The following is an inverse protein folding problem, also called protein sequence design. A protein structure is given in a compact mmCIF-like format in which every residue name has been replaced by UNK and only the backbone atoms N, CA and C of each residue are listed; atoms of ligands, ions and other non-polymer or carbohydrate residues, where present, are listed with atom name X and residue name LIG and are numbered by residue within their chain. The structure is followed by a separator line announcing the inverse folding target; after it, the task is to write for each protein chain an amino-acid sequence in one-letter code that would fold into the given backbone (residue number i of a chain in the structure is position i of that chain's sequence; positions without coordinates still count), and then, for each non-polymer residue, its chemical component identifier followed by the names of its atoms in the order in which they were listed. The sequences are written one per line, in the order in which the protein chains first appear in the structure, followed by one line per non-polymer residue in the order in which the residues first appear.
data_IF_009104624642
#
_entry.id   IF_009104624642
#
_cell.length_a   1.000
_cell.length_b   1.000
_cell.length_c   1.000
_cell.angle_alpha   90.00
_cell.angle_beta   90.00
_cell.angle_gamma   90.00
#
_symmetry.space_group_name_H-M   'P 1'
#
loop_
_entity.id
_entity.type
_entity.pdbx_description
1 polymer ?
#
# COMPACT_ATOMS: atom_id res chain seq x y z
N UNK A 1 3.80 -23.54 -7.91
CA UNK A 1 3.64 -23.57 -6.11
C UNK A 1 4.50 -22.08 -5.99
N UNK A 2 4.51 -21.29 -5.18
CA UNK A 2 5.31 -20.35 -4.92
C UNK A 2 5.77 -20.60 -3.38
N UNK A 3 6.83 -20.90 -3.25
CA UNK A 3 7.84 -21.59 -1.99
C UNK A 3 9.23 -20.65 -1.83
N UNK A 4 9.17 -19.03 -2.53
CA UNK A 4 10.10 -18.44 -2.13
C UNK A 4 9.61 -17.21 -1.92
N UNK A 5 9.84 -16.48 -1.02
CA UNK A 5 9.64 -14.78 -0.42
C UNK A 5 11.02 -13.86 -0.40
N UNK A 6 10.78 -12.78 -1.18
CA UNK A 6 12.17 -11.52 -1.14
C UNK A 6 11.49 -10.54 -0.39
N UNK A 7 13.16 -10.60 0.59
CA UNK A 7 12.79 -9.39 1.72
C UNK A 7 13.77 -8.57 1.33
N UNK A 8 14.17 -7.28 1.42
CA UNK A 8 15.09 -6.20 1.83
C UNK A 8 16.27 -6.53 2.59
N UNK A 9 17.07 -6.50 3.02
CA UNK A 9 18.49 -6.20 3.82
C UNK A 9 18.21 -5.30 4.59
N UNK A 10 18.70 -5.04 5.74
CA UNK A 10 19.36 -4.04 6.95
C UNK A 10 19.79 -2.90 5.59
N UNK A 11 19.77 -1.71 6.28
CA UNK A 11 20.81 -0.89 5.34
C UNK A 11 22.00 -1.41 6.21
N UNK A 12 22.55 -1.46 7.49
CA UNK A 12 23.83 -1.74 7.85
C UNK A 12 24.30 -2.71 7.20
N UNK A 13 23.30 -4.03 7.24
CA UNK A 13 24.21 -5.40 7.31
C UNK A 13 23.17 -6.01 6.21
N UNK A 14 23.74 -6.30 5.15
CA UNK A 14 23.40 -6.78 3.81
C UNK A 14 23.17 -8.46 3.84
N UNK A 15 23.78 -8.97 5.17
CA UNK A 15 23.29 -10.26 5.43
C UNK A 15 21.77 -10.72 6.25
N UNK A 16 21.59 -9.35 7.01
CA UNK A 16 20.30 -9.37 7.98
C UNK A 16 19.07 -9.03 7.40
N UNK A 17 18.15 -9.22 7.16
CA UNK A 17 16.79 -8.79 6.69
C UNK A 17 16.78 -7.40 7.48
N UNK A 18 15.71 -6.09 6.78
CA UNK A 18 15.46 -4.79 7.34
C UNK A 18 15.03 -5.02 8.78
N UNK A 19 14.81 -4.36 9.66
CA UNK A 19 14.68 -4.47 10.84
C UNK A 19 13.18 -4.43 10.86
N UNK A 20 12.57 -3.52 10.00
CA UNK A 20 11.13 -3.27 10.50
C UNK A 20 10.11 -4.30 9.58
N UNK A 21 10.78 -5.74 8.87
CA UNK A 21 10.36 -6.47 8.63
C UNK A 21 10.81 -7.71 9.21
N UNK A 22 11.38 -7.62 10.25
CA UNK A 22 11.43 -9.09 10.79
C UNK A 22 10.96 -9.53 11.79
N UNK A 23 9.44 -9.60 11.77
CA UNK A 23 8.57 -10.00 11.92
C UNK A 23 7.77 -10.85 11.42
N UNK A 24 7.95 -10.23 9.55
CA UNK A 24 7.62 -11.25 8.89
C UNK A 24 8.31 -12.29 8.64
N UNK A 25 9.71 -12.11 7.84
CA UNK A 25 11.02 -13.00 7.95
C UNK A 25 10.64 -14.25 9.21
N UNK A 26 10.95 -13.91 10.45
CA UNK A 26 11.08 -14.68 11.03
C UNK A 26 9.39 -15.66 11.35
N UNK A 27 8.19 -15.00 11.13
CA UNK A 27 6.98 -15.77 10.52
C UNK A 27 7.12 -16.52 9.37
N UNK A 28 7.59 -16.11 8.05
CA UNK A 28 7.33 -16.96 7.26
C UNK A 28 8.58 -18.17 6.91
N UNK A 29 9.94 -18.30 7.71
CA UNK A 29 10.49 -18.75 8.65
C UNK A 29 9.78 -19.59 9.26
N UNK A 30 9.26 -19.45 10.55
CA UNK A 30 8.34 -20.18 11.15
C UNK A 30 7.35 -20.89 10.72
N UNK A 31 6.80 -20.93 9.41
CA UNK A 31 6.17 -21.80 8.73
C UNK A 31 6.65 -23.06 8.72
N UNK A 32 8.00 -23.29 8.38
CA UNK A 32 8.66 -23.85 7.53
C UNK A 32 8.37 -24.18 6.02
N UNK A 33 7.17 -23.75 5.86
CA UNK A 33 6.43 -23.77 3.75
C UNK A 33 7.11 -23.62 3.17
N UNK A 34 8.39 -22.43 3.34
CA UNK A 34 8.77 -21.65 2.27
C UNK A 34 10.36 -22.44 2.14
N UNK A 35 10.56 -22.95 0.93
CA UNK A 35 11.97 -23.69 0.47
C UNK A 35 12.86 -22.82 0.91
N UNK A 36 13.08 -21.12 0.46
CA UNK A 36 13.94 -20.47 0.71
C UNK A 36 13.57 -19.27 0.93
N UNK A 37 14.47 -18.58 1.82
CA UNK A 37 13.83 -16.60 1.84
C UNK A 37 15.33 -16.11 1.23
N UNK A 38 15.03 -15.22 0.13
CA UNK A 38 15.85 -14.67 -0.65
C UNK A 38 15.92 -13.29 0.35
N UNK A 39 17.08 -12.61 0.15
CA UNK A 39 17.55 -11.42 0.88
C UNK A 39 18.54 -10.86 -0.06
N UNK A 40 18.14 -9.31 -0.44
CA UNK A 40 18.41 -8.08 -1.34
C UNK A 40 19.27 -7.58 -0.71
N UNK A 41 20.22 -7.05 -1.14
CA UNK A 41 21.05 -5.57 -0.38
C UNK A 41 19.88 -4.57 -0.71
N UNK A 42 19.77 -3.77 0.41
CA UNK A 42 18.74 -2.80 0.05
C UNK A 42 19.90 -1.44 -0.40
N UNK A 43 20.59 -1.06 0.06
CA UNK A 43 21.68 -0.33 -0.18
C UNK A 43 21.88 -0.12 -1.50
N UNK A 44 22.62 -1.46 -1.79
CA UNK A 44 22.75 -1.27 -3.75
C UNK A 44 21.64 -1.55 -4.44
N UNK A 45 20.21 -2.06 -4.08
CA UNK A 45 19.27 -1.61 -5.02
C UNK A 45 18.92 0.09 -4.60
N UNK A 46 18.77 0.48 -3.42
CA UNK A 46 17.86 1.67 -3.70
C UNK A 46 18.95 2.78 -4.28
N UNK A 47 20.09 2.88 -3.97
CA UNK A 47 21.18 3.81 -4.14
C UNK A 47 21.53 3.36 -5.53
N UNK A 48 22.00 2.54 -6.03
CA UNK A 48 22.68 1.94 -7.25
C UNK A 48 21.99 1.16 -7.92
N UNK A 49 21.02 0.70 -7.64
CA UNK A 49 19.64 0.12 -9.07
C UNK A 49 20.64 -1.38 -9.60
N UNK A 50 21.98 -1.74 -8.14
CA UNK A 50 22.68 -2.71 -8.31
C UNK A 50 21.49 -3.99 -7.49
N UNK A 51 20.84 -5.80 -8.21
CA UNK A 51 20.78 -6.38 -7.77
C UNK A 51 22.04 -7.08 -6.98
N UNK A 52 22.26 -7.35 -6.05
CA UNK A 52 22.87 -8.16 -4.83
C UNK A 52 22.29 -9.02 -3.76
N UNK A 53 22.25 -10.40 -4.32
CA UNK A 53 21.11 -11.51 -3.48
C UNK A 53 22.38 -12.01 -2.89
N UNK A 54 21.67 -12.61 -1.45
CA UNK A 54 22.67 -13.67 -0.71
C UNK A 54 22.47 -15.13 -0.84
N UNK A 55 21.61 -15.16 -1.72
CA UNK A 55 21.48 -16.65 -2.82
C UNK A 55 21.59 -16.26 -4.40
N UNK A 56 21.54 -17.20 -5.35
CA UNK A 56 21.26 -16.88 -6.69
C UNK A 56 20.74 -18.40 -7.42
N UNK A 57 18.99 -18.15 -7.59
CA UNK A 57 18.75 -19.53 -7.99
C UNK A 57 19.42 -20.26 -9.29
N UNK A 58 19.31 -21.46 -9.45
CA UNK A 58 20.12 -21.87 -10.67
C UNK A 58 19.18 -22.25 -12.07
N UNK A 59 17.91 -22.70 -11.42
CA UNK A 59 16.83 -22.64 -11.87
C UNK A 59 15.87 -21.38 -11.72
N UNK A 60 14.73 -21.29 -13.11
CA UNK A 60 13.64 -20.22 -12.96
C UNK A 60 12.77 -20.23 -11.29
N UNK A 61 12.03 -19.61 -10.95
CA UNK A 61 11.55 -20.05 -9.83
C UNK A 61 10.40 -18.52 -9.49
N UNK A 62 9.63 -18.74 -8.91
CA UNK A 62 8.27 -17.48 -8.63
C UNK A 62 8.62 -17.14 -7.13
N UNK A 63 9.15 -15.64 -6.86
CA UNK A 63 8.33 -15.48 -5.48
C UNK A 63 7.78 -14.54 -5.57
N UNK A 64 7.52 -14.21 -3.96
CA UNK A 64 7.13 -13.07 -3.29
C UNK A 64 7.08 -11.99 -2.86
N UNK A 65 7.64 -10.50 -3.43
CA UNK A 65 8.18 -9.70 -2.79
C UNK A 65 7.11 -9.30 -1.54
N UNK A 66 8.48 -8.75 -0.48
CA UNK A 66 7.54 -8.60 1.02
C UNK A 66 8.78 -7.12 0.95
N UNK A 67 8.14 -6.24 0.94
CA UNK A 67 9.50 -4.80 1.37
C UNK A 67 8.79 -3.56 1.28
N UNK A 68 9.81 -2.42 1.25
CA UNK A 68 9.62 -0.92 0.83
C UNK A 68 9.07 -0.65 -0.46
N UNK A 69 8.01 0.51 -0.68
CA UNK A 69 7.20 0.80 -1.70
C UNK A 69 8.74 1.25 -2.89
N UNK A 70 8.00 1.47 -4.30
CA UNK A 70 9.35 2.09 -4.96
C UNK A 70 8.16 2.62 -6.03
N UNK A 71 9.18 3.24 -7.01
CA UNK A 71 8.69 4.63 -7.75
C UNK A 71 8.06 2.85 -8.94
N UNK A 72 7.02 3.14 -9.81
CA UNK A 72 6.39 2.30 -10.48
C UNK A 72 7.82 2.16 -11.57
N UNK A 73 8.78 2.84 -11.89
CA UNK A 73 9.50 2.56 -13.16
C UNK A 73 10.07 2.13 -12.51
N UNK A 74 11.10 2.22 -10.95
CA UNK A 74 12.23 1.45 -10.28
C UNK A 74 11.42 -0.02 -10.37
N UNK A 75 10.36 0.13 -9.59
CA UNK A 75 9.94 -1.37 -9.69
C UNK A 75 9.92 -2.22 -10.95
N UNK A 76 9.37 -1.67 -12.00
CA UNK A 76 9.56 -2.23 -13.42
C UNK A 76 10.96 -2.55 -13.94
N UNK A 77 11.98 -1.97 -13.50
CA UNK A 77 13.74 -1.95 -13.39
C UNK A 77 13.88 -3.01 -11.87
N UNK A 78 13.43 -3.50 -11.20
CA UNK A 78 13.46 -4.47 -10.10
C UNK A 78 13.03 -6.15 -10.32
N UNK A 79 11.82 -5.57 -11.03
CA UNK A 79 11.24 -6.85 -11.71
C UNK A 79 11.89 -7.56 -12.68
N UNK A 80 12.60 -6.70 -13.87
CA UNK A 80 12.88 -7.18 -14.85
C UNK A 80 14.55 -7.56 -14.81
N UNK A 81 15.28 -6.86 -13.48
CA UNK A 81 16.62 -7.64 -13.30
C UNK A 81 16.34 -9.03 -12.28
N UNK A 82 15.48 -8.58 -11.49
CA UNK A 82 15.62 -10.04 -11.24
C UNK A 82 14.91 -10.97 -12.10
N UNK A 83 14.59 -11.34 -13.19
CA UNK A 83 14.17 -11.91 -13.90
C UNK A 83 15.38 -12.49 -14.55
N UNK A 84 16.72 -11.97 -14.70
CA UNK A 84 18.22 -12.17 -15.15
C UNK A 84 18.72 -12.96 -14.60
N UNK A 85 18.03 -12.83 -12.92
CA UNK A 85 18.68 -13.58 -12.13
C UNK A 85 17.64 -14.98 -11.57
N UNK A 86 17.12 -15.41 -12.41
CA UNK A 86 16.07 -16.69 -12.52
C UNK A 86 14.89 -16.43 -11.33
N UNK A 87 14.42 -15.11 -11.64
CA UNK A 87 13.36 -14.78 -10.44
C UNK A 87 12.09 -14.24 -11.03
N UNK A 88 11.41 -14.42 -10.40
CA UNK A 88 10.45 -13.97 -11.68
C UNK A 88 9.20 -13.30 -10.35
N UNK A 89 8.76 -12.45 -10.33
CA UNK A 89 8.01 -12.09 -9.03
C UNK A 89 6.63 -12.10 -9.08
N UNK A 90 5.69 -12.57 -8.14
CA UNK A 90 4.01 -12.93 -8.05
C UNK A 90 3.61 -11.34 -8.78
N UNK A 91 3.38 -10.36 -8.22
CA UNK A 91 3.26 -9.28 -8.62
C UNK A 91 3.96 -8.72 -9.74
N UNK A 92 3.29 -8.14 -11.16
CA UNK A 92 3.85 -7.57 -12.30
C UNK A 92 4.17 -6.31 -12.28
N UNK A 93 5.41 -5.64 -12.80
CA UNK A 93 4.89 -4.22 -13.40
C UNK A 93 3.64 -3.32 -13.20
N UNK A 94 2.99 -3.95 -14.08
CA UNK A 94 1.63 -3.62 -14.77
C UNK A 94 0.45 -3.87 -13.07
N UNK A 95 0.57 -4.83 -12.47
CA UNK A 95 -0.98 -4.98 -11.85
C UNK A 95 0.17 -3.81 -10.09
N UNK A 96 1.47 -3.65 -10.06
CA UNK A 96 2.28 -2.88 -9.17
C UNK A 96 1.63 -1.70 -9.61
N UNK A 97 1.91 -1.08 -10.41
CA UNK A 97 1.31 0.53 -10.73
C UNK A 97 -0.16 0.40 -10.85
N UNK A 98 -0.97 -0.57 -11.16
CA UNK A 98 -2.39 -0.68 -10.99
C UNK A 98 -2.72 -0.20 -9.50
N UNK A 99 -2.25 -0.77 -8.47
CA UNK A 99 -2.54 -1.03 -7.20
C UNK A 99 -1.73 0.14 -6.16
N UNK A 100 -0.52 0.69 -7.28
CA UNK A 100 0.35 1.79 -6.29
C UNK A 100 0.10 3.13 -6.60
N UNK A 101 -0.39 3.54 -7.43
CA UNK A 101 -0.91 4.21 -8.28
C UNK A 101 -2.64 4.82 -8.33
N UNK A 102 -2.95 5.52 -6.94
CA UNK A 102 -4.54 5.83 -6.39
C UNK A 102 -5.28 5.71 -7.78
N UNK A 103 -4.39 6.87 -9.02
CA UNK A 103 -5.95 6.80 -10.50
C UNK A 103 -6.52 5.31 -10.64
N UNK A 104 -5.43 5.35 -10.78
CA UNK A 104 -5.55 3.38 -11.81
C UNK A 104 -6.58 2.52 -10.82
N UNK A 105 -6.45 2.77 -9.96
CA UNK A 105 -7.59 2.00 -8.85
C UNK A 105 -9.06 2.68 -8.74
N UNK A 106 -8.99 3.54 -8.43
CA UNK A 106 -9.98 4.35 -8.44
C UNK A 106 -11.40 4.31 -8.84
N UNK A 107 -11.53 4.01 -10.19
CA UNK A 107 -12.53 4.05 -11.24
C UNK A 107 -12.91 2.47 -10.68
N UNK A 108 -12.67 1.57 -10.54
CA UNK A 108 -12.89 0.59 -10.05
C UNK A 108 -13.61 0.07 -8.48
N UNK A 109 -13.02 1.19 -7.57
CA UNK A 109 -13.63 1.49 -6.05
C UNK A 109 -14.32 2.52 -6.03
N UNK A 110 -14.45 3.81 -6.96
CA UNK A 110 -15.06 5.04 -6.78
C UNK A 110 -16.98 5.18 -5.98
N UNK A 111 -17.35 3.56 -6.48
CA UNK A 111 -18.69 3.73 -5.53
C UNK A 111 -18.54 3.38 -3.80
N UNK A 112 -17.98 3.11 -3.81
CA UNK A 112 -17.10 2.54 -1.97
C UNK A 112 -16.15 3.45 -1.57
N UNK A 113 -15.68 4.48 -2.18
CA UNK A 113 -14.62 4.97 -1.61
C UNK A 113 -15.26 6.94 -1.88
N UNK A 114 -14.67 7.71 -1.05
CA UNK A 114 -14.69 8.83 -0.67
C UNK A 114 -14.49 9.48 -2.20
N UNK A 115 -15.44 10.66 -2.66
CA UNK A 115 -15.06 10.99 -4.24
C UNK A 115 -13.72 11.94 -4.03
N UNK A 116 -13.05 11.75 -5.43
CA UNK A 116 -11.67 12.78 -5.43
C UNK A 116 -11.81 13.01 -6.96
N UNK A 117 -10.93 14.46 -6.56
CA UNK A 117 -10.52 15.18 -7.94
C UNK A 117 -9.47 14.78 -8.45
N UNK A 118 -9.09 14.56 -10.12
CA UNK A 118 -7.20 13.50 -10.21
C UNK A 118 -6.92 15.08 -10.96
N UNK A 119 -5.72 15.39 -10.56
CA UNK A 119 -5.18 16.49 -11.46
C UNK A 119 -3.69 16.51 -11.42
N UNK A 120 -3.34 15.71 -12.90
CA UNK A 120 -2.23 15.18 -13.38
C UNK A 120 -0.99 16.34 -12.86
N UNK A 121 0.12 15.89 -13.21
CA UNK A 121 1.50 16.80 -12.93
C UNK A 121 1.24 18.15 -13.61
N UNK A 122 1.45 19.27 -13.08
CA UNK A 122 1.72 20.42 -13.73
C UNK A 122 0.63 20.49 -14.20
N UNK A 123 -1.10 20.02 -13.90
CA UNK A 123 -2.15 21.01 -13.95
C UNK A 123 -2.29 21.95 -12.61
N UNK A 124 -3.14 22.91 -12.82
CA UNK A 124 -3.59 23.59 -11.71
C UNK A 124 -4.76 23.14 -11.11
N UNK A 125 -4.46 23.22 -9.84
CA UNK A 125 -6.02 22.89 -8.77
C UNK A 125 -7.32 23.55 -8.91
N UNK A 126 -7.86 23.35 -9.63
CA UNK A 126 -8.88 24.47 -9.65
C UNK A 126 -9.91 24.42 -8.19
N UNK A 127 -9.44 25.36 -7.45
CA UNK A 127 -9.80 25.59 -5.83
C UNK A 127 -11.65 25.70 -5.69
N UNK A 128 -12.17 26.61 -7.21
CA UNK A 128 -13.52 27.24 -7.15
C UNK A 128 -14.31 25.74 -7.27
N UNK A 129 -13.50 24.86 -8.35
CA UNK A 129 -14.67 23.39 -8.27
C UNK A 129 -13.88 22.53 -7.03
N UNK A 130 -12.50 22.36 -6.22
CA UNK A 130 -12.99 21.73 -5.18
C UNK A 130 -13.93 21.86 -4.37
N UNK A 131 -14.20 23.40 -4.09
CA UNK A 131 -14.30 23.93 -3.03
C UNK A 131 -16.21 23.88 -3.06
N UNK A 132 -16.38 23.62 -4.65
CA UNK A 132 -17.98 23.36 -5.10
C UNK A 132 -18.42 21.69 -5.16
N UNK A 133 -17.58 20.85 -5.18
CA UNK A 133 -17.30 19.58 -5.25
C UNK A 133 -17.27 19.04 -3.82
N UNK A 134 -16.80 19.77 -2.48
CA UNK A 134 -16.46 19.14 -1.02
C UNK A 134 -16.44 20.44 -0.46
N UNK A 135 -17.21 19.80 1.15
CA UNK A 135 -17.14 20.96 2.17
C UNK A 135 -15.68 20.82 2.79
N UNK A 136 -14.95 19.58 3.02
CA UNK A 136 -13.71 19.11 3.61
C UNK A 136 -13.52 17.74 2.74
N UNK A 137 -11.70 18.60 2.52
CA UNK A 137 -11.07 17.63 1.67
C UNK A 137 -9.85 17.70 1.96
N UNK A 138 -8.86 16.33 1.95
CA UNK A 138 -7.17 16.55 1.86
C UNK A 138 -6.59 16.12 0.97
N UNK A 139 -5.45 16.50 0.90
CA UNK A 139 -4.45 16.42 -0.56
C UNK A 139 -3.54 15.21 -0.16
N UNK A 140 -3.42 14.74 -1.48
CA UNK A 140 -2.26 13.38 -1.43
C UNK A 140 -1.71 13.13 -2.83
N UNK A 141 -0.27 12.98 -3.18
CA UNK A 141 0.10 13.00 -4.12
C UNK A 141 -0.52 11.51 -5.14
N UNK A 142 -0.50 11.15 -6.14
CA UNK A 142 -0.86 9.70 -6.14
C UNK A 142 -0.67 8.25 -5.30
N UNK A 143 0.13 8.74 -4.90
CA UNK A 143 0.19 7.14 -3.74
C UNK A 143 0.31 7.94 -2.78
N UNK A 144 0.91 9.00 -1.60
CA UNK A 144 1.26 9.11 -0.48
C UNK A 144 0.37 10.34 -0.11
N UNK A 145 -0.50 10.87 1.13
CA UNK A 145 -0.41 11.96 2.32
C UNK A 145 1.29 12.56 2.52
N UNK A 146 1.09 13.98 2.84
CA UNK A 146 2.35 14.32 3.58
C UNK A 146 1.60 13.54 5.26
N UNK A 147 2.32 13.35 5.80
CA UNK A 147 2.27 12.94 7.39
C UNK A 147 2.98 13.40 8.23
N UNK A 148 3.02 13.05 9.78
CA UNK A 148 3.62 13.79 10.28
C UNK A 148 4.28 15.19 10.64
N UNK A 149 3.97 16.20 9.75
CA UNK A 149 4.28 17.58 9.57
C UNK A 149 3.47 18.43 10.22
N UNK A 150 3.42 19.60 10.28
CA UNK A 150 2.99 20.52 10.31
C UNK A 150 1.44 20.70 9.18
N UNK A 151 1.72 19.82 8.05
CA UNK A 151 1.02 20.10 6.40
C UNK A 151 -0.82 19.84 7.12
N UNK A 152 -1.99 20.29 6.87
CA UNK A 152 -3.27 20.58 7.34
C UNK A 152 -4.00 18.59 7.18
N UNK A 153 -4.17 18.04 8.01
CA UNK A 153 -5.05 16.54 7.70
C UNK A 153 -5.76 16.81 6.49
N UNK A 154 -6.86 17.95 6.82
CA UNK A 154 -7.95 18.31 5.49
C UNK A 154 -7.78 19.94 5.73
N UNK A 155 -8.84 20.32 4.60
CA UNK A 155 -8.83 21.95 4.41
C UNK A 155 -10.61 22.26 4.34
N UNK A 156 -10.71 23.27 5.20
CA UNK A 156 -11.93 23.41 5.12
C UNK A 156 -12.66 24.11 3.84
N UNK A 157 -14.08 23.99 3.73
CA UNK A 157 -14.05 24.60 2.59
C UNK A 157 -14.33 26.27 2.17
N UNK A 158 -13.96 26.89 3.50
CA UNK A 158 -13.41 28.15 3.89
C UNK A 158 -12.13 28.67 3.34
N UNK A 159 -11.25 27.65 3.21
CA UNK A 159 -9.94 28.02 2.88
C UNK A 159 -9.27 28.83 1.89
N UNK A 160 -8.38 29.97 1.58
CA UNK A 160 -8.13 30.79 0.70
C UNK A 160 -7.79 30.53 -0.49
N UNK A 161 -7.52 31.19 -1.47
CA UNK A 161 -6.49 30.82 -2.45
C UNK A 161 -5.01 31.04 -2.17
N UNK A 162 -4.80 32.08 -1.25
CA UNK A 162 -3.94 32.33 -0.84
C UNK A 162 -2.87 31.27 -0.04
N UNK A 163 -3.59 30.98 0.57
CA UNK A 163 -3.42 30.10 1.68
C UNK A 163 -3.45 28.39 1.52
N UNK A 164 -4.15 28.12 0.55
CA UNK A 164 -4.02 27.00 -0.44
C UNK A 164 -2.70 26.76 -1.14
N UNK A 165 -2.30 27.68 -1.77
CA UNK A 165 -1.51 28.25 -2.14
C UNK A 165 -0.23 27.52 -1.54
N UNK A 166 -0.15 28.13 -0.47
CA UNK A 166 0.52 28.12 0.51
C UNK A 166 1.06 26.75 0.92
N UNK A 167 0.28 26.21 1.30
CA UNK A 167 -0.03 24.74 1.81
C UNK A 167 0.66 23.67 0.97
N UNK A 168 -0.09 24.32 -0.70
CA UNK A 168 0.47 23.24 -1.87
C UNK A 168 1.85 23.78 -1.69
N UNK A 169 2.60 24.74 -2.20
CA UNK A 169 4.39 24.38 -1.91
C UNK A 169 4.77 23.87 -1.23
N UNK A 170 4.37 24.14 -0.06
CA UNK A 170 4.79 22.80 1.71
C UNK A 170 4.43 21.61 1.01
N UNK A 171 3.59 21.10 0.29
CA UNK A 171 3.35 20.06 -0.08
C UNK A 171 4.79 19.49 -0.64
N UNK A 172 4.58 19.86 -1.69
CA UNK A 172 5.51 19.77 -3.01
C UNK A 172 7.33 19.55 -2.06
N UNK A 173 7.62 21.01 -1.35
CA UNK A 173 9.16 20.17 -0.72
C UNK A 173 8.78 19.34 0.05
N UNK A 174 7.56 18.47 0.73
CA UNK A 174 7.89 17.56 1.70
C UNK A 174 7.83 16.40 0.87
N UNK A 175 7.29 16.63 -0.45
CA UNK A 175 7.22 15.43 -1.20
C UNK A 175 8.45 14.91 -1.86
N UNK A 176 8.97 16.37 -2.15
CA UNK A 176 10.54 16.20 -3.18
C UNK A 176 10.50 15.29 -4.03
N UNK A 177 11.22 14.88 -4.03
CA UNK A 177 11.60 13.39 -5.66
C UNK A 177 10.96 12.42 -5.17
N UNK A 178 9.75 12.13 -4.03
CA UNK A 178 9.03 10.71 -3.67
C UNK A 178 7.61 11.27 -4.24
N UNK A 179 7.71 12.80 -4.95
CA UNK A 179 6.10 13.07 -5.64
C UNK A 179 5.91 12.71 -6.38
N UNK A 180 4.48 11.76 -6.88
CA UNK A 180 4.51 10.81 -7.79
C UNK A 180 3.40 11.26 -8.62
N UNK A 181 3.27 11.27 -9.77
CA UNK A 181 2.19 11.09 -10.98
C UNK A 181 1.23 12.56 -10.96
N UNK A 182 0.86 13.39 -9.76
CA UNK A 182 -0.17 14.10 -9.85
C UNK A 182 -0.89 14.28 -8.61
N UNK A 183 -1.85 15.20 -8.28
CA UNK A 183 -2.04 15.66 -7.23
C UNK A 183 -3.86 14.79 -6.86
N UNK A 184 -4.09 13.86 -5.87
CA UNK A 184 -5.47 13.64 -5.36
C UNK A 184 -6.08 14.83 -4.60
N UNK A 185 -7.06 14.92 -4.64
CA UNK A 185 -8.10 16.21 -3.91
C UNK A 185 -9.14 14.98 -3.67
N UNK A 186 -9.45 14.71 -1.99
CA UNK A 186 -10.01 13.42 -1.76
C UNK A 186 -10.99 14.26 -0.80
N UNK A 187 -12.35 14.02 -0.90
CA UNK A 187 -13.65 13.97 -0.20
C UNK A 187 -12.94 13.89 1.65
N UNK A 188 -13.25 14.95 2.30
CA UNK A 188 -12.75 14.46 3.72
C UNK A 188 -13.96 13.52 4.82
N UNK A 189 -13.71 12.50 5.23
CA UNK A 189 -14.99 12.10 5.95
C UNK A 189 -14.45 11.41 7.22
N UNK A 190 -15.39 12.08 8.04
CA UNK A 190 -14.96 11.17 9.18
C UNK A 190 -15.19 10.05 10.14
N UNK A 191 -14.66 9.16 10.13
CA UNK A 191 -14.65 7.58 10.45
C UNK A 191 -14.72 7.73 11.96
N UNK A 192 -14.92 6.75 12.07
CA UNK A 192 -16.17 5.85 13.67
C UNK A 192 -14.54 5.68 14.42
N UNK A 193 -14.94 5.85 15.62
CA UNK A 193 -13.98 5.52 16.62
C UNK A 193 -14.70 4.95 17.66
N UNK A 194 -13.85 4.22 18.41
CA UNK A 194 -14.00 3.24 19.41
C UNK A 194 -12.70 3.90 20.44
N UNK A 195 -13.19 4.68 21.12
CA UNK A 195 -11.95 4.98 22.18
C UNK A 195 -11.31 6.08 21.02
N UNK A 196 -10.26 5.55 20.96
CA UNK A 196 -9.27 6.74 20.93
C UNK A 196 -8.55 6.50 19.20
N UNK A 197 -9.07 5.11 18.55
CA UNK A 197 -8.77 4.81 17.76
C UNK A 197 -10.11 4.69 17.01
N UNK A 198 -9.62 4.73 14.99
CA UNK A 198 -10.37 4.66 14.55
C UNK A 198 -10.98 3.22 14.18
N UNK A 199 -12.07 3.01 13.67
CA UNK A 199 -12.38 1.65 13.00
C UNK A 199 -11.86 1.36 11.83
N UNK A 200 -10.77 0.83 11.76
CA UNK A 200 -10.03 0.30 10.45
C UNK A 200 -9.45 -1.15 10.04
N UNK A 201 -9.76 -1.56 9.43
CA UNK A 201 -9.51 -3.25 8.84
C UNK A 201 -8.84 -3.18 7.54
N UNK A 202 -7.67 -3.91 7.83
CA UNK A 202 -6.88 -4.18 6.25
C UNK A 202 -7.29 -5.44 5.81
N UNK A 203 -7.86 -5.49 4.52
CA UNK A 203 -7.84 -6.90 4.05
C UNK A 203 -6.77 -6.97 2.97
N UNK A 204 -5.88 -7.81 2.70
CA UNK A 204 -5.05 -8.87 2.19
C UNK A 204 -6.01 -9.66 0.84
N UNK A 205 -5.66 -9.77 -0.08
CA UNK A 205 -6.63 -10.59 -0.88
C UNK A 205 -5.46 -11.06 -1.89
N UNK A 206 -5.20 -12.33 -2.19
CA UNK A 206 -4.12 -13.27 -2.94
C UNK A 206 -5.24 -14.74 -3.74
N UNK A 207 -4.85 -14.17 -5.23
CA UNK A 207 -5.20 -14.88 -6.12
C UNK A 207 -6.47 -14.84 -6.22
N UNK A 208 -7.41 -14.08 -6.12
CA UNK A 208 -8.71 -13.91 -6.04
C UNK A 208 -9.58 -14.24 -4.82
N UNK A 209 -9.02 -14.31 -3.95
CA UNK A 209 -9.29 -15.03 -2.42
C UNK A 209 -9.29 -14.04 -1.35
N UNK A 210 -10.37 -14.18 -0.09
CA UNK A 210 -9.47 -13.28 1.05
C UNK A 210 -8.37 -14.32 1.61
N UNK A 211 -7.50 -13.43 2.00
CA UNK A 211 -6.55 -14.41 2.75
C UNK A 211 -6.71 -14.03 4.08
N UNK A 212 -6.38 -12.66 4.71
CA UNK A 212 -7.04 -12.26 6.00
C UNK A 212 -7.85 -10.90 5.69
N UNK A 213 -8.21 -10.35 7.34
CA UNK A 213 -9.07 -9.41 7.59
C UNK A 213 -8.27 -9.45 8.56
N UNK A 214 -7.97 -7.95 9.43
CA UNK A 214 -6.98 -7.66 10.22
C UNK A 214 -7.13 -6.53 10.70
N UNK A 215 -7.56 -5.99 12.19
CA UNK A 215 -7.56 -4.58 12.52
C UNK A 215 -6.58 -3.93 12.39
N UNK A 216 -6.57 -2.50 11.85
CA UNK A 216 -5.16 -1.78 11.30
C UNK A 216 -5.21 -0.71 12.30
N UNK A 217 -5.78 -0.40 13.57
CA UNK A 217 -5.42 0.02 14.47
C UNK A 217 -6.23 -0.40 15.61
N UNK A 218 -5.83 0.63 16.73
CA UNK A 218 -5.87 -0.31 18.32
C UNK A 218 -7.68 -0.33 18.79
N UNK A 219 -8.27 -0.69 17.84
CA UNK A 219 -9.83 -0.49 18.18
C UNK A 219 -9.96 -2.09 19.47
N UNK A 220 -11.05 -1.92 20.23
CA UNK A 220 -11.59 -3.10 21.05
C UNK A 220 -11.65 -3.79 19.93
N UNK A 221 -12.02 -5.45 20.72
CA UNK A 221 -12.27 -6.61 20.00
C UNK A 221 -14.65 -6.54 19.46
N UNK A 222 -14.79 -5.63 20.23
CA UNK A 222 -16.54 -5.20 20.04
C UNK A 222 -16.43 -4.02 18.89
N UNK A 223 -15.54 -3.82 18.24
CA UNK A 223 -15.77 -3.07 17.48
C UNK A 223 -16.04 -3.67 16.02
N UNK A 224 -17.23 -3.21 15.21
CA UNK A 224 -17.72 -3.86 14.03
C UNK A 224 -16.58 -4.24 13.07
N UNK A 225 -16.57 -5.36 12.70
CA UNK A 225 -16.13 -5.69 11.16
C UNK A 225 -16.68 -5.20 9.92
N UNK A 226 -15.54 -4.98 8.55
CA UNK A 226 -16.67 -4.55 7.66
C UNK A 226 -17.60 -5.95 6.80
N UNK A 227 -18.72 -5.57 6.54
CA UNK A 227 -19.77 -6.24 5.79
C UNK A 227 -18.67 -6.76 4.77
N UNK A 228 -19.45 -8.28 5.05
CA UNK A 228 -18.54 -9.63 3.99
C UNK A 228 -18.77 -9.71 2.69
N UNK A 229 -20.27 -8.97 2.67
CA UNK A 229 -20.49 -8.39 0.60
C UNK A 229 -19.46 -7.19 0.15
N UNK A 230 -19.41 -6.56 1.04
CA UNK A 230 -18.55 -5.32 0.91
C UNK A 230 -17.04 -6.11 0.44
N UNK A 231 -16.37 -6.57 1.30
CA UNK A 231 -15.12 -7.37 1.10
C UNK A 231 -15.12 -8.37 0.30
N UNK A 232 -16.16 -9.40 -0.06
CA UNK A 232 -16.35 -9.86 -0.91
C UNK A 232 -16.45 -9.50 -2.77
N UNK A 233 -16.77 -8.23 -2.76
CA UNK A 233 -17.13 -7.38 -4.26
C UNK A 233 -15.60 -6.92 -4.57
N UNK A 234 -14.58 -7.00 -3.95
CA UNK A 234 -13.51 -6.74 -4.30
C UNK A 234 -12.69 -7.51 -4.46
N UNK A 235 -12.68 -9.13 -4.34
CA UNK A 235 -11.91 -10.68 -4.46
C UNK A 235 -11.13 -10.55 -5.83
N UNK A 236 -11.76 -9.96 -6.80
CA UNK A 236 -10.80 -10.28 -8.56
C UNK A 236 -11.12 -9.12 -8.84
N UNK A 237 -10.30 -8.19 -8.34
CA UNK A 237 -9.22 -6.80 -9.08
C UNK A 237 -8.13 -7.10 -10.31
N UNK A 238 -7.67 -7.01 -10.25
CA UNK A 238 -6.54 -7.04 -11.47
C UNK A 238 -5.60 -7.26 -10.79
N UNK A 239 -5.17 -7.77 -9.89
CA UNK A 239 -3.72 -8.47 -9.40
C UNK A 239 -4.12 -9.68 -9.01
N UNK A 240 -2.68 -10.26 -8.40
CA UNK A 240 -2.48 -11.82 -7.49
C UNK A 240 -2.35 -11.29 -6.47
N UNK A 241 -1.74 -10.05 -6.01
CA UNK A 241 -1.80 -9.52 -4.27
C UNK A 241 -1.89 -8.60 -4.43
N UNK A 242 -3.34 -8.00 -3.37
CA UNK A 242 -3.21 -6.54 -3.41
C UNK A 242 -4.32 -6.07 -1.46
N UNK A 243 -4.26 -5.45 -1.49
CA UNK A 243 -4.78 -4.76 0.00
C UNK A 243 -5.96 -3.77 -0.32
N UNK A 244 -6.89 -3.76 0.49
CA UNK A 244 -8.06 -2.66 0.39
C UNK A 244 -8.16 -2.58 1.94
N UNK A 245 -8.24 -1.16 2.34
CA UNK A 245 -8.46 -0.38 4.04
C UNK A 245 -9.62 -0.45 3.86
N UNK A 246 -10.78 -0.72 4.74
CA UNK A 246 -12.34 -0.34 5.10
C UNK A 246 -12.14 0.16 5.79
N UNK A 247 -12.87 1.53 6.42
CA UNK A 247 -13.43 2.24 7.24
C UNK A 247 -15.00 1.98 7.80
N UNK A 248 -15.14 2.29 9.03
CA UNK A 248 -16.54 2.47 9.46
C UNK A 248 -16.49 4.20 9.29
N UNK A 249 -17.90 4.43 8.73
CA UNK A 249 -18.05 6.15 9.31
C UNK A 249 -19.08 6.16 10.72
N UNK A 250 -19.13 7.36 10.46
CA UNK A 250 -20.04 7.89 12.06
C UNK A 250 -21.25 7.84 12.21
N UNK A 251 -21.99 7.53 10.82
CA UNK A 251 -23.16 6.98 10.81
C UNK A 251 -23.53 5.22 10.40
N UNK A 252 -22.69 4.35 11.06
CA UNK A 252 -21.99 2.93 10.77
C UNK A 252 -22.17 2.48 9.39
N UNK A 253 -22.07 3.09 8.23
CA UNK A 253 -21.89 2.80 6.77
C UNK A 253 -20.31 2.48 6.64
N UNK A 254 -19.68 2.05 5.92
CA UNK A 254 -18.47 1.20 5.09
C UNK A 254 -18.26 2.00 3.88
N UNK A 255 -16.76 2.12 4.08
CA UNK A 255 -16.38 2.69 3.02
C UNK A 255 -14.77 2.27 2.44
N UNK A 256 -14.40 1.77 1.55
CA UNK A 256 -12.63 2.05 1.30
C UNK A 256 -12.19 3.13 1.40
N UNK A 257 -11.15 2.98 2.09
CA UNK A 257 -10.04 4.75 2.44
C UNK A 257 -8.88 4.43 1.95
N UNK A 258 -8.13 3.32 1.35
CA UNK A 258 -6.92 3.02 0.78
C UNK A 258 -7.03 1.50 0.08
N UNK A 259 -6.24 1.41 -0.77
CA UNK A 259 -6.25 0.22 -2.04
C UNK A 259 -4.38 0.10 -1.93
N UNK A 260 -4.30 -0.71 -1.90
CA UNK A 260 -2.21 -0.82 -2.43
C UNK A 260 -2.02 -2.05 -2.94
N UNK A 261 -0.75 -2.05 -3.46
CA UNK A 261 -0.41 -3.95 -3.25
C UNK A 261 0.29 -4.61 -2.34
N UNK A 262 -0.04 -5.87 -2.31
CA UNK A 262 0.27 -6.57 -1.48
C UNK A 262 1.81 -6.60 -0.97
N UNK A 263 2.63 -6.54 -2.02
CA UNK A 263 4.27 -6.42 -1.76
C UNK A 263 4.69 -5.55 -1.01
N UNK A 264 4.15 -4.53 -0.82
CA UNK A 264 4.81 -3.29 -0.03
C UNK A 264 3.57 -2.82 1.15
N UNK A 265 2.66 -3.48 1.16
CA UNK A 265 1.16 -3.38 2.58
C UNK A 265 1.92 -4.03 3.58
N UNK A 266 2.50 -3.50 4.72
CA UNK A 266 2.44 -3.89 5.87
C UNK A 266 1.18 -4.55 6.67
N UNK A 267 1.75 -5.85 7.68
CA UNK A 267 1.38 -6.12 8.42
C UNK A 267 0.82 -5.26 10.02
N UNK A 268 -0.53 -5.83 10.08
CA UNK A 268 -0.24 -4.72 11.59
C UNK A 268 -0.57 -5.40 12.55
N UNK A 269 0.30 -4.63 13.58
CA UNK A 269 0.23 -5.88 14.95
C UNK A 269 -0.62 -6.31 15.74
N UNK A 270 -2.21 -6.13 14.94
CA UNK A 270 -2.81 -7.09 15.40
C UNK A 270 -3.20 -8.57 14.17
N UNK A 271 -2.27 -8.53 13.16
CA UNK A 271 -2.12 -9.52 12.55
C UNK A 271 -1.71 -11.06 12.89
N UNK A 272 -2.35 -11.75 12.61
CA UNK A 272 -1.21 -13.30 12.72
C UNK A 272 -0.53 -13.55 11.94
N UNK A 273 0.54 -12.97 12.18
CA UNK A 273 1.70 -13.04 10.92
C UNK A 273 1.91 -14.79 10.39
N UNK A 274 1.61 -15.94 11.20
CA UNK A 274 2.39 -16.70 10.71
C UNK A 274 1.25 -17.54 9.98
N UNK A 275 -0.38 -17.15 10.23
CA UNK A 275 -1.62 -17.31 9.18
C UNK A 275 -1.21 -16.65 8.06
N UNK A 276 -0.98 -15.11 7.97
CA UNK A 276 -0.68 -14.77 7.06
C UNK A 276 0.04 -15.45 6.18
N UNK A 277 1.31 -15.98 6.21
CA UNK A 277 2.55 -16.36 5.26
C UNK A 277 2.15 -17.87 5.34
N UNK A 278 1.13 -18.56 5.88
CA UNK A 278 0.20 -20.20 5.45
C UNK A 278 -0.68 -20.23 4.22
N UNK A 279 -1.10 -18.50 4.65
CA UNK A 279 -2.58 -18.05 3.14
C UNK A 279 -1.85 -17.70 2.40
N UNK A 280 -0.86 -16.79 2.22
CA UNK A 280 0.16 -16.62 1.13
C UNK A 280 1.05 -17.86 0.37
N UNK A 281 1.25 -18.63 0.99
CA UNK A 281 1.47 -19.68 0.42
C UNK A 281 0.42 -20.93 0.24
N UNK A 282 -0.67 -21.03 0.39
CA UNK A 282 -1.28 -22.63 -0.20
C UNK A 282 -2.38 -21.14 -0.77
N UNK A 283 -2.27 -20.03 -1.20
CA UNK A 283 -3.00 -19.45 -2.31
C UNK A 283 -2.28 -19.56 -3.61
N UNK A 284 -0.95 -19.83 -3.46
CA UNK A 284 -0.55 -20.30 -4.96
C UNK A 284 -0.21 -21.03 -5.06
N UNK A 285 -0.75 -22.65 -4.54
CA UNK A 285 -0.43 -23.90 -4.63
C UNK A 285 -1.54 -24.24 -5.97
#
# INVERSE_FOLDING_TARGET
MIDTILFPSSYFNKKQVDEDLKKEYNAAKDTGLYSEIIIFSYEDWFHNEKIVLNTYPENKITAVYRGWMMQPKQYEKFYNTLKECNIELVTTPEEYKFFHVFPNIYEYIKVDTPKTLIYPKGTEIDLSTVKKTFNRFMVKDYVKSVKGTDFPVFFENSVSQEEFDSWMNKFYEYRGNLFTGGICVKEFVDLKRYGKSKNEYRVFYINGEIATISRNSGQPDSALTPPSELIEKYNKLNSKFYTIDYAELTDGSWIIIEAGDGSVSGLSDFQDYNAFFRSLYYSFL
#
